data_IF_094200139405
#
_entry.id   IF_094200139405
#
_cell.length_a   1.000
_cell.length_b   1.000
_cell.length_c   1.000
_cell.angle_alpha   90.00
_cell.angle_beta   90.00
_cell.angle_gamma   90.00
#
_symmetry.space_group_name_H-M   'P 1'
#
loop_
_entity.id
_entity.type
_entity.pdbx_description
1 polymer ?
#
# COMPACT_ATOMS: atom_id res chain seq x y z
N UNK A 1 -27.33 -12.55 6.48
CA UNK A 1 -25.99 -13.09 5.94
C UNK A 1 -25.99 -14.13 4.99
N UNK A 2 -26.01 -14.43 3.36
CA UNK A 2 -25.80 -15.67 2.41
C UNK A 2 -24.71 -16.72 3.06
N UNK A 3 -25.10 -17.70 3.35
CA UNK A 3 -23.44 -18.80 3.77
C UNK A 3 -22.88 -18.40 2.28
N UNK A 4 -23.00 -18.40 1.03
CA UNK A 4 -22.64 -18.13 -0.03
C UNK A 4 -21.63 -17.18 0.36
N UNK A 5 -22.01 -15.88 0.52
CA UNK A 5 -21.03 -14.36 0.58
C UNK A 5 -20.37 -14.92 1.47
N UNK A 6 -20.37 -15.35 2.58
CA UNK A 6 -18.88 -15.51 3.77
C UNK A 6 -18.37 -16.65 3.62
N UNK A 7 -18.69 -17.49 2.45
CA UNK A 7 -17.78 -18.17 1.99
C UNK A 7 -16.60 -17.40 0.95
N UNK A 8 -17.25 -16.66 -0.06
CA UNK A 8 -16.52 -15.87 -0.87
C UNK A 8 -15.30 -14.83 -0.54
N UNK A 9 -16.43 -14.28 0.62
CA UNK A 9 -15.46 -13.21 1.80
C UNK A 9 -14.00 -14.19 1.85
N UNK A 10 -14.06 -15.42 3.02
CA UNK A 10 -13.12 -15.91 3.25
C UNK A 10 -12.39 -16.72 2.80
N UNK A 11 -12.71 -17.09 1.12
CA UNK A 11 -11.95 -17.28 -0.05
C UNK A 11 -11.16 -16.04 -0.50
N UNK A 12 -11.71 -14.95 -1.16
CA UNK A 12 -10.92 -13.68 -1.45
C UNK A 12 -9.96 -13.48 -0.05
N UNK A 13 -10.55 -13.46 0.83
CA UNK A 13 -9.52 -12.60 2.07
C UNK A 13 -8.34 -13.96 2.02
N UNK A 14 -8.21 -15.08 2.25
CA UNK A 14 -7.39 -16.09 1.87
C UNK A 14 -6.21 -16.32 0.40
N UNK A 15 -6.70 -15.95 -0.52
CA UNK A 15 -5.75 -15.86 -1.96
C UNK A 15 -5.59 -14.36 -1.84
N UNK A 16 -5.46 -13.40 -0.87
CA UNK A 16 -5.31 -11.92 -0.70
C UNK A 16 -3.74 -12.52 0.32
N UNK A 17 -4.32 -13.26 1.13
CA UNK A 17 -2.86 -13.48 1.84
C UNK A 17 -1.71 -14.43 1.27
N UNK A 18 -2.39 -15.37 0.78
CA UNK A 18 -0.98 -16.37 -0.41
C UNK A 18 -0.51 -16.06 -1.36
N UNK A 19 -1.09 -15.12 -1.56
CA UNK A 19 -0.56 -14.11 -2.97
C UNK A 19 0.25 -12.80 -2.21
N UNK A 20 0.78 -12.81 -1.18
CA UNK A 20 1.31 -11.76 -0.48
C UNK A 20 0.72 -10.71 0.15
N UNK A 21 -0.44 -10.05 -0.76
CA UNK A 21 -1.20 -8.83 -0.42
C UNK A 21 -1.71 -8.39 0.38
N UNK A 22 -1.94 -9.15 1.51
CA UNK A 22 -2.41 -8.94 2.74
C UNK A 22 -1.25 -9.99 4.10
N UNK A 23 -0.82 -9.21 4.60
CA UNK A 23 0.16 -9.99 6.10
C UNK A 23 -0.75 -10.07 7.60
N UNK A 24 0.70 -9.77 8.54
CA UNK A 24 -0.29 -9.82 9.52
C UNK A 24 -0.54 -8.58 10.19
N UNK A 25 -0.19 -7.70 9.66
CA UNK A 25 -0.64 -6.40 9.90
C UNK A 25 -1.80 -6.36 9.91
N UNK A 26 -2.16 -6.81 8.11
CA UNK A 26 -3.94 -6.47 8.13
C UNK A 26 -4.86 -7.43 9.11
N UNK A 27 -3.87 -8.41 9.86
CA UNK A 27 -4.96 -9.00 10.71
C UNK A 27 -4.59 -8.18 11.82
N UNK A 28 -4.04 -7.31 12.32
CA UNK A 28 -3.97 -6.66 13.01
C UNK A 28 -5.06 -5.73 13.68
N UNK A 29 -4.79 -4.97 12.20
CA UNK A 29 -6.04 -4.19 12.02
C UNK A 29 -7.24 -4.32 11.95
N UNK A 30 -7.67 -5.51 11.67
CA UNK A 30 -8.73 -6.32 11.65
C UNK A 30 -9.47 -6.82 13.20
N UNK A 31 -8.20 -6.82 14.34
CA UNK A 31 -7.95 -7.13 15.41
C UNK A 31 -8.87 -6.17 16.35
N UNK A 32 -8.51 -4.31 15.97
CA UNK A 32 -8.54 -3.47 16.42
C UNK A 32 -10.45 -2.95 15.80
N UNK A 33 -10.94 -3.60 15.01
CA UNK A 33 -12.41 -3.68 14.61
C UNK A 33 -12.96 -4.30 16.01
N UNK A 34 -13.79 -2.93 16.39
CA UNK A 34 -15.11 -3.42 17.58
C UNK A 34 -16.63 -3.28 16.94
N UNK A 35 -17.32 -3.25 18.45
CA UNK A 35 -18.71 -2.83 18.38
C UNK A 35 -18.88 -1.82 18.07
N UNK A 36 -17.78 -0.63 18.50
CA UNK A 36 -17.85 0.81 18.72
C UNK A 36 -17.54 1.41 17.76
N UNK A 37 -16.60 0.79 17.02
CA UNK A 37 -16.26 0.80 15.43
C UNK A 37 -16.51 -0.15 14.34
N UNK A 38 -17.42 -0.35 13.63
CA UNK A 38 -17.49 -1.63 12.73
C UNK A 38 -17.03 -0.90 11.97
N UNK A 39 -16.05 0.04 11.41
CA UNK A 39 -15.99 0.31 9.99
C UNK A 39 -14.40 0.76 10.22
N UNK A 40 -13.60 0.58 11.08
CA UNK A 40 -12.45 1.13 11.54
C UNK A 40 -11.61 0.25 10.39
N UNK A 41 -11.46 -0.79 9.88
CA UNK A 41 -10.57 -1.41 8.57
C UNK A 41 -10.87 -0.77 7.52
N UNK A 42 -12.45 -0.56 6.95
CA UNK A 42 -12.56 0.14 5.93
C UNK A 42 -12.20 1.69 5.71
N UNK A 43 -12.05 2.79 6.40
CA UNK A 43 -11.25 3.51 7.16
C UNK A 43 -10.01 3.98 6.93
N UNK A 44 -9.38 2.96 6.88
CA UNK A 44 -8.04 2.59 7.39
C UNK A 44 -7.90 2.73 5.74
N UNK A 45 -8.42 1.22 5.09
CA UNK A 45 -7.94 1.18 3.83
C UNK A 45 -8.41 2.11 2.24
N UNK A 46 -9.46 3.07 3.50
CA UNK A 46 -9.74 4.36 2.77
C UNK A 46 -8.67 5.30 2.62
N UNK A 47 -8.54 5.56 3.82
CA UNK A 47 -7.49 6.79 3.49
C UNK A 47 -5.74 5.89 2.95
N UNK A 48 -5.32 4.91 2.96
CA UNK A 48 -4.29 4.08 2.59
C UNK A 48 -4.57 4.34 0.99
N UNK A 49 -5.73 4.23 0.42
CA UNK A 49 -6.06 4.29 -1.22
C UNK A 49 -6.12 5.63 -1.61
N UNK A 50 -6.55 6.62 -0.23
CA UNK A 50 -6.47 8.33 -1.08
C UNK A 50 -5.05 9.09 -0.97
N UNK A 51 -3.69 8.69 0.23
CA UNK A 51 -2.53 9.05 0.30
C UNK A 51 -2.26 8.18 -0.80
N UNK A 52 -1.91 6.65 -1.16
CA UNK A 52 -1.22 6.29 -2.43
C UNK A 52 -1.47 6.83 -3.42
N UNK A 53 -3.16 7.14 -4.21
CA UNK A 53 -3.41 7.87 -4.98
C UNK A 53 -2.81 9.47 -5.34
N UNK A 54 -2.71 10.15 -4.20
CA UNK A 54 -2.14 11.72 -3.72
C UNK A 54 -0.51 11.21 -4.33
N UNK A 55 -0.08 10.71 -3.53
CA UNK A 55 1.94 10.11 -3.89
C UNK A 55 1.91 9.74 -5.45
N UNK A 56 1.22 8.92 -5.53
CA UNK A 56 1.62 8.37 -6.76
C UNK A 56 1.39 9.89 -8.45
N UNK A 57 0.40 10.85 -8.09
CA UNK A 57 0.16 11.83 -8.96
C UNK A 57 1.39 12.43 -8.56
N UNK A 58 2.05 12.89 -7.46
CA UNK A 58 2.82 13.68 -7.01
C UNK A 58 4.25 13.26 -7.85
N UNK A 59 4.74 12.05 -7.69
CA UNK A 59 5.11 11.08 -8.01
C UNK A 59 5.47 11.59 -10.18
N UNK A 60 4.41 11.36 -11.05
CA UNK A 60 3.91 11.18 -12.28
C UNK A 60 4.58 12.90 -12.55
N UNK A 61 3.77 13.94 -11.61
CA UNK A 61 4.50 15.48 -11.42
C UNK A 61 5.66 15.82 -11.64
N UNK A 62 6.51 15.30 -10.67
CA UNK A 62 7.99 15.35 -10.83
C UNK A 62 8.46 14.86 -11.75
N UNK A 63 8.39 13.25 -12.17
CA UNK A 63 8.54 12.60 -13.18
C UNK A 63 8.55 13.83 -14.86
N UNK A 64 7.47 14.34 -14.69
CA UNK A 64 6.96 15.24 -15.84
C UNK A 64 7.58 16.67 -15.89
N UNK A 65 8.44 16.90 -14.71
CA UNK A 65 9.27 18.33 -14.67
C UNK A 65 10.54 18.33 -15.45
N UNK A 66 10.86 19.36 -16.21
CA UNK A 66 12.30 19.50 -16.78
C UNK A 66 12.83 20.65 -16.33
N UNK A 67 14.15 20.87 -15.67
CA UNK A 67 15.02 19.05 -14.86
C UNK A 67 14.17 18.76 -13.81
N UNK A 68 14.29 17.31 -13.94
CA UNK A 68 13.33 16.52 -13.00
C UNK A 68 14.12 16.95 -11.82
N UNK A 69 12.88 16.94 -10.83
CA UNK A 69 13.88 17.25 -9.08
C UNK A 69 13.69 16.02 -8.50
N UNK A 70 15.26 15.16 -8.90
CA UNK A 70 15.22 13.77 -8.34
C UNK A 70 15.60 14.05 -6.86
N UNK A 71 15.42 14.85 -5.98
CA UNK A 71 15.56 15.27 -4.49
C UNK A 71 13.87 15.16 -3.48
N UNK A 72 13.26 15.74 -4.89
CA UNK A 72 12.00 15.95 -4.52
C UNK A 72 11.09 14.58 -4.70
N UNK A 73 11.46 13.70 -5.78
CA UNK A 73 11.22 12.57 -6.00
C UNK A 73 11.55 10.94 -5.05
N UNK A 74 12.65 11.34 -4.41
CA UNK A 74 13.35 10.61 -3.69
C UNK A 74 12.08 10.68 -2.18
N UNK A 75 11.64 11.85 -1.67
CA UNK A 75 11.10 12.11 -1.20
C UNK A 75 9.61 11.65 -0.90
N UNK A 76 9.09 11.70 -2.26
CA UNK A 76 7.44 11.47 -2.53
C UNK A 76 7.46 9.23 -2.76
N UNK A 77 8.93 9.01 -3.16
CA UNK A 77 9.14 7.50 -3.06
C UNK A 77 9.17 6.89 -1.20
N UNK A 78 10.15 8.03 -1.00
CA UNK A 78 9.94 7.31 1.09
C UNK A 78 8.99 7.46 1.14
N UNK A 79 7.92 8.96 1.09
CA UNK A 79 6.57 8.51 1.59
C UNK A 79 5.85 7.45 1.23
N UNK A 80 5.55 7.63 0.37
CA UNK A 80 4.48 6.05 -0.27
C UNK A 80 5.13 4.97 0.21
N UNK A 81 6.63 4.15 0.26
CA UNK A 81 7.16 3.38 0.94
C UNK A 81 6.20 3.59 2.24
N UNK A 82 6.86 4.77 3.33
CA UNK A 82 6.33 4.30 4.24
C UNK A 82 4.68 4.41 5.09
N UNK A 83 3.91 5.41 3.91
CA UNK A 83 2.78 5.04 3.94
C UNK A 83 2.39 3.44 3.88
N UNK A 84 2.47 2.83 2.72
CA UNK A 84 2.03 1.84 2.20
C UNK A 84 2.74 0.45 3.93
N UNK A 85 4.15 0.90 4.17
CA UNK A 85 4.26 0.20 5.16
C UNK A 85 3.69 0.16 6.89
N UNK A 86 2.85 0.89 6.38
CA UNK A 86 1.75 0.65 7.88
C UNK A 86 0.52 -0.08 7.61
N UNK A 87 0.00 -0.05 6.32
CA UNK A 87 -0.69 -0.91 6.09
C UNK A 87 -0.67 -2.17 6.09
N UNK A 88 -0.10 -2.48 5.15
CA UNK A 88 0.60 -3.89 4.40
C UNK A 88 2.01 -3.85 3.94
N UNK A 89 2.85 -5.01 4.71
CA UNK A 89 4.07 -5.54 4.46
C UNK A 89 3.68 -6.15 3.20
N UNK A 90 3.95 -5.62 2.08
CA UNK A 90 3.97 -6.48 0.65
C UNK A 90 5.41 -6.37 0.38
N UNK A 91 5.91 -7.88 0.07
CA UNK A 91 7.41 -8.17 0.27
C UNK A 91 7.61 -8.44 -0.66
N UNK A 92 6.27 -8.39 -2.30
CA UNK A 92 6.51 -7.82 -3.34
C UNK A 92 7.11 -6.38 -3.93
N UNK A 93 7.43 -5.47 -2.50
CA UNK A 93 8.08 -4.14 -3.06
C UNK A 93 9.45 -3.92 -2.90
N UNK A 94 10.26 -5.22 -3.12
CA UNK A 94 11.49 -4.79 -2.97
C UNK A 94 11.96 -5.35 -4.34
N UNK A 95 11.12 -5.05 -5.70
CA UNK A 95 11.36 -5.19 -6.76
C UNK A 95 11.47 -4.08 -7.39
N UNK A 96 10.52 -3.32 -6.99
CA UNK A 96 10.05 -1.79 -7.53
C UNK A 96 11.54 -0.55 -6.52
N UNK A 97 11.65 -0.83 -5.69
CA UNK A 97 13.34 -0.38 -4.95
C UNK A 97 14.36 -0.57 -5.11
N UNK A 98 14.85 -1.85 -5.78
CA UNK A 98 16.13 -2.15 -5.80
C UNK A 98 15.90 -1.69 -7.34
N UNK A 99 14.75 -2.08 -7.71
CA UNK A 99 15.92 -1.25 -9.40
C UNK A 99 16.02 0.24 -9.50
N UNK A 100 15.64 0.95 -8.92
CA UNK A 100 15.08 2.20 -8.38
C UNK A 100 16.88 2.79 -7.93
N UNK A 101 17.21 1.65 -6.95
CA UNK A 101 19.08 1.74 -6.31
C UNK A 101 19.72 1.56 -7.60
N UNK A 102 19.76 0.63 -8.21
CA UNK A 102 20.43 0.11 -9.52
C UNK A 102 20.85 0.80 -10.16
N UNK A 103 19.32 2.03 -10.42
CA UNK A 103 19.87 2.89 -11.48
C UNK A 103 20.08 4.30 -11.38
N UNK A 104 20.29 4.10 -9.61
CA UNK A 104 21.20 5.32 -9.43
C UNK A 104 22.60 5.56 -9.28
N UNK A 105 22.98 3.92 -9.53
CA UNK A 105 24.36 3.68 -9.46
C UNK A 105 24.90 3.98 -10.90
N UNK A 106 24.23 4.15 -11.98
CA UNK A 106 24.50 3.89 -12.75
C UNK A 106 24.18 5.88 -13.65
N UNK A 107 24.11 6.52 -13.30
CA UNK A 107 24.25 8.07 -13.29
C UNK A 107 25.64 8.49 -12.23
#
# INVERSE_FOLDING_TARGET
MDRNLQRQIAYTRKSLFDQGYLDEQFIQLEDLQDDANPNFVEEIVTLFYSDSARLIRNIEQALENNPTDFDRLDDFMHQFKGSSSRYVDVEHKNIHVHSYREFRGFM
#
